data_IF_089156869713
#
_entry.id   IF_089156869713
#
_cell.length_a   1.000
_cell.length_b   1.000
_cell.length_c   1.000
_cell.angle_alpha   90.00
_cell.angle_beta   90.00
_cell.angle_gamma   90.00
#
_symmetry.space_group_name_H-M   'P 1'
#
loop_
_entity.id
_entity.type
_entity.pdbx_description
1 polymer ?
#
# COMPACT_ATOMS: atom_id res chain seq x y z
N UNK A 1 -11.58 24.02 14.05
CA UNK A 1 -12.79 22.90 13.27
C UNK A 1 -11.66 21.82 13.39
N UNK A 2 -12.06 20.30 13.56
CA UNK A 2 -11.46 19.67 13.29
C UNK A 2 -11.55 18.92 12.11
N UNK A 3 -11.12 18.71 11.02
CA UNK A 3 -11.32 18.10 9.63
C UNK A 3 -11.31 16.61 9.81
N UNK A 4 -11.97 16.40 10.22
CA UNK A 4 -11.87 14.36 10.09
C UNK A 4 -11.70 13.99 8.63
N UNK A 5 -11.14 12.88 8.26
CA UNK A 5 -11.22 11.92 7.07
C UNK A 5 -12.54 10.83 7.32
N UNK A 6 -13.23 10.84 6.30
CA UNK A 6 -14.23 9.85 6.73
C UNK A 6 -14.05 8.68 6.36
N UNK A 7 -13.65 7.93 7.65
CA UNK A 7 -13.53 6.37 7.49
C UNK A 7 -13.84 5.54 6.31
N UNK A 8 -15.02 5.58 5.91
CA UNK A 8 -15.75 5.45 4.13
C UNK A 8 -15.18 5.98 3.91
N UNK A 9 -14.33 6.56 3.29
CA UNK A 9 -13.03 6.96 2.08
C UNK A 9 -11.74 5.77 2.12
N UNK A 10 -11.28 5.42 3.41
CA UNK A 10 -10.66 4.02 3.36
C UNK A 10 -10.86 2.84 3.07
N UNK A 11 -12.10 2.39 3.24
CA UNK A 11 -12.55 1.01 3.38
C UNK A 11 -13.75 1.07 2.85
N UNK A 12 -14.09 -0.22 2.25
CA UNK A 12 -15.82 -0.47 1.86
C UNK A 12 -16.72 -1.05 3.35
N UNK A 13 -15.65 -2.07 3.64
CA UNK A 13 -16.15 -2.34 4.89
C UNK A 13 -16.73 -1.32 6.15
N UNK A 14 -17.73 -1.94 6.20
CA UNK A 14 -18.22 -1.27 7.68
C UNK A 14 -17.73 -1.92 9.08
N UNK A 15 -17.07 -2.84 9.11
CA UNK A 15 -16.49 -3.17 10.30
C UNK A 15 -15.66 -2.71 10.55
N UNK A 16 -14.51 -2.48 9.54
CA UNK A 16 -13.00 -1.86 9.70
C UNK A 16 -13.47 -0.44 9.67
N UNK A 17 -14.70 0.32 9.37
CA UNK A 17 -15.36 1.60 8.91
C UNK A 17 -15.48 2.13 10.83
N UNK A 18 -15.82 0.98 11.62
CA UNK A 18 -16.37 1.13 13.10
C UNK A 18 -15.37 1.14 13.98
N UNK A 19 -14.15 0.21 13.52
CA UNK A 19 -12.70 -0.32 14.15
C UNK A 19 -12.09 1.18 13.74
N UNK A 20 -12.06 1.74 12.56
CA UNK A 20 -11.03 3.08 12.57
C UNK A 20 -11.58 3.87 13.47
N UNK A 21 -13.02 4.09 13.47
CA UNK A 21 -13.42 5.54 14.61
C UNK A 21 -13.30 5.17 15.91
N UNK A 22 -13.49 3.58 16.33
CA UNK A 22 -13.11 3.19 17.60
C UNK A 22 -11.90 2.99 17.94
N UNK A 23 -10.71 3.17 17.14
CA UNK A 23 -9.54 3.37 17.41
C UNK A 23 -8.89 4.60 18.05
N UNK A 24 -8.56 4.05 19.66
CA UNK A 24 -7.83 5.22 20.50
C UNK A 24 -6.36 5.59 20.30
N UNK A 25 -5.73 4.79 19.39
CA UNK A 25 -4.50 5.73 18.48
C UNK A 25 -4.58 5.53 17.14
N UNK A 26 -5.36 5.99 16.48
CA UNK A 26 -5.77 6.46 15.31
C UNK A 26 -6.10 8.01 15.74
N UNK A 27 -5.40 8.94 15.70
CA UNK A 27 -5.19 10.28 15.72
C UNK A 27 -5.63 11.01 14.69
N UNK A 28 -6.84 11.92 15.21
CA UNK A 28 -7.34 12.98 13.90
C UNK A 28 -6.92 14.05 13.94
N UNK A 29 -5.57 14.36 14.03
CA UNK A 29 -4.89 15.41 14.66
C UNK A 29 -3.81 15.54 14.00
N UNK A 30 -3.34 16.54 13.10
CA UNK A 30 -2.08 16.73 12.75
C UNK A 30 -1.24 17.68 13.58
N UNK A 31 -0.13 18.06 12.62
CA UNK A 31 0.55 19.25 12.82
C UNK A 31 0.56 20.58 11.62
N UNK A 32 1.23 21.81 11.92
CA UNK A 32 1.18 22.01 10.54
C UNK A 32 2.52 22.16 9.64
N UNK A 33 3.45 21.72 10.61
CA UNK A 33 4.94 20.80 10.18
C UNK A 33 4.39 19.62 9.24
N UNK A 34 3.64 18.77 10.07
CA UNK A 34 3.33 17.70 9.43
C UNK A 34 2.66 17.91 7.93
N UNK A 35 1.69 18.84 8.09
CA UNK A 35 1.06 18.75 6.80
C UNK A 35 1.87 19.43 5.70
N UNK A 36 3.10 20.38 6.02
CA UNK A 36 4.24 20.70 5.07
C UNK A 36 5.18 19.99 4.58
N UNK A 37 5.40 18.85 5.73
CA UNK A 37 6.04 17.92 5.17
C UNK A 37 5.35 16.36 3.91
N UNK A 38 4.36 16.05 4.14
CA UNK A 38 3.39 15.92 3.48
C UNK A 38 3.54 16.45 1.77
N UNK A 39 3.47 18.02 1.91
CA UNK A 39 2.82 18.61 0.55
C UNK A 39 4.80 18.48 0.32
N UNK A 40 5.64 19.15 0.97
CA UNK A 40 6.91 18.80 0.30
C UNK A 40 7.21 17.57 -0.44
N UNK A 41 6.76 16.25 0.16
CA UNK A 41 7.20 15.21 -0.31
C UNK A 41 6.86 14.35 -1.29
N UNK A 42 5.37 15.04 -1.38
CA UNK A 42 4.40 14.85 -2.84
C UNK A 42 5.25 15.84 -3.53
N UNK A 43 5.34 16.98 -3.67
CA UNK A 43 6.60 17.75 -4.62
C UNK A 43 7.17 17.30 -5.18
N UNK A 44 8.03 16.48 -4.32
CA UNK A 44 9.20 15.99 -4.96
C UNK A 44 9.20 14.88 -5.22
N UNK A 45 8.77 13.93 -5.16
CA UNK A 45 7.77 12.61 -5.78
C UNK A 45 7.43 13.15 -7.45
N UNK A 46 6.34 13.98 -7.33
CA UNK A 46 5.79 14.36 -8.82
C UNK A 46 6.78 14.77 -9.62
N UNK A 47 7.65 16.05 -9.45
CA UNK A 47 9.00 16.40 -9.87
C UNK A 47 9.80 15.38 -10.18
N UNK A 48 9.86 14.43 -9.51
CA UNK A 48 10.80 13.30 -10.01
C UNK A 48 12.17 13.06 -9.07
N UNK A 49 11.64 14.20 -8.01
CA UNK A 49 13.72 14.62 -7.03
C UNK A 49 13.79 13.36 -6.61
N UNK A 50 12.14 12.28 -6.24
CA UNK A 50 13.02 11.08 -5.10
C UNK A 50 12.74 9.93 -6.44
N UNK A 51 14.11 9.11 -6.23
CA UNK A 51 14.57 7.94 -7.00
C UNK A 51 14.60 7.11 -6.06
N UNK A 52 14.72 6.12 -7.07
CA UNK A 52 14.54 4.64 -6.74
C UNK A 52 16.23 4.57 -6.05
N UNK A 53 16.82 3.73 -5.05
CA UNK A 53 17.98 3.79 -4.74
C UNK A 53 19.02 2.39 -5.96
N UNK A 54 19.82 2.97 -6.13
CA UNK A 54 20.11 2.16 -6.90
C UNK A 54 21.01 0.46 -7.27
N UNK A 55 20.48 0.08 -6.08
CA UNK A 55 20.03 -1.70 -5.36
C UNK A 55 18.95 -2.26 -5.78
N UNK A 56 18.00 -1.36 -5.99
CA UNK A 56 16.80 -1.62 -6.19
C UNK A 56 16.83 -2.57 -7.24
N UNK A 57 16.02 -3.74 -7.08
CA UNK A 57 16.35 -4.63 -8.07
C UNK A 57 14.98 -5.40 -8.84
N UNK A 58 13.72 -5.02 -7.79
CA UNK A 58 12.55 -5.19 -8.16
C UNK A 58 11.69 -4.26 -7.32
N UNK A 59 10.27 -4.27 -8.11
CA UNK A 59 9.04 -3.43 -7.08
C UNK A 59 7.90 -4.08 -7.42
N UNK A 60 7.55 -3.99 -6.67
CA UNK A 60 5.48 -4.36 -6.29
C UNK A 60 4.89 -2.92 -6.10
N UNK A 61 4.00 -2.96 -6.35
CA UNK A 61 2.49 -1.89 -6.41
C UNK A 61 1.25 -2.38 -6.37
N UNK A 62 0.62 -1.99 -5.35
CA UNK A 62 -0.74 -2.41 -4.97
C UNK A 62 -1.34 -0.83 -4.92
N UNK A 63 -2.22 -0.67 -5.64
CA UNK A 63 -3.70 0.32 -5.80
C UNK A 63 -4.99 0.06 -6.15
N UNK A 64 -5.72 0.58 -5.25
CA UNK A 64 -7.54 0.63 -5.96
C UNK A 64 -7.57 1.13 -6.25
N UNK A 65 -8.61 1.20 -7.41
CA UNK A 65 -8.91 2.17 -8.44
C UNK A 65 -10.22 3.35 -8.06
N UNK A 66 -10.21 2.64 -6.79
CA UNK A 66 -11.44 3.81 -6.35
C UNK A 66 -10.78 4.47 -5.28
N UNK A 67 -9.28 4.50 -4.97
CA UNK A 67 -9.06 4.90 -3.35
C UNK A 67 -9.48 6.52 -3.72
N UNK A 68 -9.86 6.64 -2.33
CA UNK A 68 -10.31 7.95 -2.53
C UNK A 68 -9.38 9.34 -1.45
N UNK A 69 -7.85 8.84 -0.61
CA UNK A 69 -7.28 9.22 -0.13
C UNK A 69 -5.86 9.66 -1.30
N UNK A 70 -5.69 8.67 -1.89
CA UNK A 70 -4.33 8.60 -2.92
C UNK A 70 -5.12 8.57 -3.84
N UNK A 71 -4.23 9.35 -5.21
CA UNK A 71 -4.60 9.33 -6.85
C UNK A 71 -4.21 7.99 -7.13
N UNK A 72 -4.96 7.36 -7.32
CA UNK A 72 -4.14 6.06 -8.62
C UNK A 72 -3.29 6.02 -9.67
N UNK A 73 -3.86 7.19 -10.73
CA UNK A 73 -3.13 7.83 -11.80
C UNK A 73 -2.19 8.02 -11.57
N UNK A 74 -1.99 8.64 -10.45
CA UNK A 74 -0.32 9.42 -10.18
C UNK A 74 0.46 8.21 -9.82
N UNK A 75 -0.08 7.75 -9.07
CA UNK A 75 0.62 5.63 -9.02
C UNK A 75 0.73 5.00 -10.04
N UNK A 76 0.05 5.21 -11.08
CA UNK A 76 0.47 4.46 -12.67
C UNK A 76 1.21 5.07 -13.22
N UNK A 77 1.43 6.18 -13.19
CA UNK A 77 2.36 7.66 -13.94
C UNK A 77 3.55 7.13 -13.35
N UNK A 78 3.75 7.59 -11.79
CA UNK A 78 5.04 7.35 -11.36
C UNK A 78 5.64 5.37 -11.73
N UNK A 79 5.15 4.51 -11.78
CA UNK A 79 5.31 3.34 -11.48
C UNK A 79 5.85 3.54 -13.33
N UNK A 80 4.97 4.11 -13.95
CA UNK A 80 5.65 3.47 -15.71
C UNK A 80 7.01 4.40 -15.45
N UNK A 81 6.86 5.89 -15.26
CA UNK A 81 8.60 6.29 -14.90
C UNK A 81 9.53 5.57 -15.05
N UNK A 82 9.29 4.47 -13.89
CA UNK A 82 10.66 3.78 -13.82
C UNK A 82 11.09 2.78 -14.60
N UNK A 83 11.40 3.34 -15.59
CA UNK A 83 12.06 2.58 -16.88
C UNK A 83 13.04 1.34 -16.41
N UNK A 84 13.89 2.05 -15.31
CA UNK A 84 15.40 1.73 -15.11
C UNK A 84 14.82 0.39 -14.56
N UNK A 85 14.18 -0.13 -14.16
CA UNK A 85 13.75 -1.20 -13.22
C UNK A 85 12.92 -2.12 -14.15
N UNK A 86 13.70 -3.38 -14.59
CA UNK A 86 13.08 -4.73 -15.40
C UNK A 86 12.31 -5.38 -14.70
N UNK A 87 12.69 -5.71 -13.71
CA UNK A 87 11.65 -6.64 -12.57
C UNK A 87 10.41 -5.63 -11.86
N UNK A 88 9.08 -5.69 -12.09
CA UNK A 88 8.56 -4.48 -11.73
C UNK A 88 6.81 -5.05 -12.10
N UNK A 89 6.61 -4.52 -11.18
CA UNK A 89 4.59 -5.49 -10.56
C UNK A 89 3.86 -4.19 -10.47
N UNK A 90 2.43 -4.10 -11.29
CA UNK A 90 1.68 -3.06 -10.51
C UNK A 90 0.35 -3.85 -10.69
N UNK A 91 0.04 -4.21 -9.45
CA UNK A 91 -1.39 -4.56 -9.55
C UNK A 91 -2.40 -3.91 -8.87
N UNK A 92 -3.14 -3.88 -10.11
CA UNK A 92 -4.79 -3.00 -9.93
C UNK A 92 -5.70 -3.89 -9.01
N UNK A 93 -6.29 -3.49 -8.14
CA UNK A 93 -7.74 -3.78 -7.73
C UNK A 93 -8.88 -2.76 -8.06
N UNK A 94 -9.28 -3.29 -8.77
CA UNK A 94 -11.12 -2.77 -9.65
C UNK A 94 -11.90 -2.64 -8.37
N UNK A 95 -12.24 -1.55 -8.48
CA UNK A 95 -13.21 -1.26 -7.43
C UNK A 95 -12.89 -1.11 -6.13
N UNK A 96 -11.89 -1.24 -6.05
CA UNK A 96 -10.79 -0.81 -4.60
C UNK A 96 -11.03 0.08 -3.98
N UNK A 97 -10.84 0.57 -2.77
CA UNK A 97 -10.58 1.51 -1.65
C UNK A 97 -8.80 1.94 -1.36
N UNK A 98 -8.71 2.98 -0.82
CA UNK A 98 -6.93 2.89 -0.13
C UNK A 98 -6.76 1.41 0.61
N UNK A 99 -7.22 1.23 2.23
CA UNK A 99 -7.00 0.17 2.76
C UNK A 99 -7.36 -1.06 2.04
N UNK A 100 -6.25 -1.80 1.27
CA UNK A 100 -6.58 -3.30 0.42
C UNK A 100 -6.14 -3.89 1.16
N UNK A 101 -5.58 -3.97 2.09
CA UNK A 101 -5.56 -4.82 3.26
C UNK A 101 -6.84 -5.48 4.13
N UNK A 102 -7.95 -4.50 3.95
CA UNK A 102 -8.95 -4.68 4.99
C UNK A 102 -10.22 -3.88 4.38
N UNK A 103 -10.37 -3.78 2.88
CA UNK A 103 -11.50 -3.36 2.02
C UNK A 103 -12.45 -3.96 2.10
N UNK A 104 -12.25 -4.97 1.99
CA UNK A 104 -14.03 -5.89 2.07
C UNK A 104 -13.69 -7.25 2.95
N UNK A 105 -14.41 -8.24 3.65
CA UNK A 105 -14.03 -8.90 4.04
C UNK A 105 -13.63 -10.15 3.23
N UNK A 106 -13.84 -10.48 2.16
CA UNK A 106 -13.78 -11.45 0.71
C UNK A 106 -12.14 -11.12 -0.09
N UNK A 107 -11.53 -9.66 0.13
CA UNK A 107 -10.65 -9.07 -0.48
C UNK A 107 -9.53 -9.08 0.48
N UNK A 108 -9.26 -9.09 1.65
CA UNK A 108 -8.17 -9.06 2.48
C UNK A 108 -7.24 -10.52 2.36
N UNK A 109 -7.78 -11.19 2.33
CA UNK A 109 -7.02 -12.65 1.64
C UNK A 109 -6.62 -12.43 0.38
N UNK A 110 -7.10 -11.91 -0.61
CA UNK A 110 -6.44 -11.46 -2.46
C UNK A 110 -5.16 -11.16 -1.77
N UNK A 111 -5.22 -9.41 -1.68
CA UNK A 111 -4.32 -8.75 -1.29
C UNK A 111 -3.19 -9.37 -0.77
N UNK A 112 -3.27 -10.30 0.86
CA UNK A 112 -2.59 -10.95 1.35
C UNK A 112 -1.73 -11.71 0.15
N UNK A 113 -2.27 -12.80 -0.23
CA UNK A 113 -1.81 -13.61 -0.99
C UNK A 113 -0.95 -13.36 -2.29
N UNK A 114 -1.84 -12.25 -2.42
CA UNK A 114 -1.00 -11.33 -3.88
C UNK A 114 0.80 -10.94 -3.34
N UNK A 115 0.31 -9.97 -2.28
CA UNK A 115 1.67 -9.45 -1.92
C UNK A 115 2.93 -10.92 -1.50
N UNK A 116 1.53 -12.11 -0.73
CA UNK A 116 2.96 -13.42 -0.25
C UNK A 116 3.65 -14.22 -1.55
N UNK A 117 2.99 -13.99 -2.51
CA UNK A 117 3.49 -14.56 -3.84
C UNK A 117 4.14 -14.13 -4.82
N UNK A 118 4.02 -12.66 -4.43
CA UNK A 118 5.11 -11.51 -5.31
C UNK A 118 6.46 -11.59 -4.56
N UNK A 119 6.69 -11.98 -3.15
CA UNK A 119 7.86 -12.18 -2.28
C UNK A 119 8.34 -13.63 -3.08
N UNK A 120 7.29 -14.80 -2.20
CA UNK A 120 7.99 -15.64 -2.75
C UNK A 120 8.43 -16.39 -3.68
N UNK A 121 7.96 -15.51 -4.66
CA UNK A 121 8.63 -16.26 -5.97
C UNK A 121 9.72 -15.36 -6.38
N UNK A 122 10.56 -14.23 -5.51
CA UNK A 122 11.68 -13.71 -5.42
C UNK A 122 12.72 -13.94 -4.64
N UNK A 123 12.48 -15.05 -3.47
CA UNK A 123 12.91 -15.54 -2.41
C UNK A 123 14.13 -16.62 -3.10
N UNK A 124 14.91 -16.51 -2.76
CA UNK A 124 16.23 -17.65 -3.49
C UNK A 124 15.55 -19.12 -2.80
N UNK A 125 15.32 -20.24 -3.44
CA UNK A 125 14.87 -20.98 -2.36
C UNK A 125 16.30 -21.83 -1.77
N UNK A 126 15.56 -21.24 -0.41
CA UNK A 126 17.11 -21.90 0.35
C UNK A 126 17.35 -24.04 0.22
N UNK A 127 18.17 -23.88 -0.29
CA UNK A 127 18.44 -25.38 -0.63
C UNK A 127 19.11 -25.76 1.29
N UNK A 128 17.62 -27.03 1.31
CA UNK A 128 17.93 -27.32 2.73
C UNK A 128 17.00 -26.95 3.99
N UNK A 129 16.31 -27.16 4.40
CA UNK A 129 15.99 -27.25 5.79
C UNK A 129 14.57 -28.17 6.05
N UNK A 130 15.24 -29.41 5.75
CA UNK A 130 14.50 -30.81 5.67
C UNK A 130 14.26 -30.92 7.54
N UNK A 131 13.77 -29.99 8.26
CA UNK A 131 14.17 -29.50 9.50
C UNK A 131 12.64 -29.50 10.50
N UNK A 132 12.43 -31.12 10.56
CA UNK A 132 11.28 -31.20 11.92
C UNK A 132 9.67 -31.18 11.70
N UNK A 133 9.16 -32.02 11.86
CA UNK A 133 7.60 -32.37 11.39
C UNK A 133 7.71 -31.82 12.85
N UNK A 134 7.02 -30.62 13.73
CA UNK A 134 6.48 -30.35 14.63
C UNK A 134 5.62 -31.13 14.73
N UNK A 135 5.27 -31.83 16.03
CA UNK A 135 3.97 -32.38 16.61
C UNK A 135 3.91 -32.04 17.55
N UNK A 136 2.64 -31.05 17.61
CA UNK A 136 1.43 -30.10 18.36
C UNK A 136 0.74 -31.16 18.20
#
# INVERSE_FOLDING_TARGET
MINRLPAENLTRDPEVVKSLNEDKLLHDTGTLEGLVGMLDRTAALNQGKTKLNPGIKSLWLGHGTEDKATSFEGSEKWFNEQTGLKDKEFKRYEGWYHQLHADLPGDCDVFAKDVGDWILARCEEVEGNKGGQSKL
#
